data_IF_116563402668
#
_entry.id   IF_116563402668
#
_cell.length_a   1.000
_cell.length_b   1.000
_cell.length_c   1.000
_cell.angle_alpha   90.00
_cell.angle_beta   90.00
_cell.angle_gamma   90.00
#
_symmetry.space_group_name_H-M   'P 1'
#
loop_
_entity.id
_entity.type
_entity.pdbx_description
1 polymer ?
#
# COMPACT_ATOMS: atom_id res chain seq x y z
N UNK A 1 -7.53 12.30 -18.38
CA UNK A 1 -6.87 11.21 -17.59
C UNK A 1 -6.09 10.99 -16.26
N UNK A 2 -6.00 9.33 -15.62
CA UNK A 2 -5.84 8.77 -14.02
C UNK A 2 -4.52 8.70 -13.92
N UNK A 3 -3.99 8.34 -13.32
CA UNK A 3 -2.53 7.80 -13.08
C UNK A 3 -2.78 6.87 -11.51
N UNK A 4 -1.87 6.09 -11.25
CA UNK A 4 -1.57 5.11 -9.94
C UNK A 4 0.12 5.67 -9.68
N UNK A 5 -0.40 6.41 -8.48
CA UNK A 5 1.07 6.41 -8.11
C UNK A 5 1.73 5.17 -6.77
N UNK A 6 2.03 4.34 -7.12
CA UNK A 6 2.64 2.96 -6.61
C UNK A 6 3.86 3.22 -5.42
N UNK A 7 3.24 3.60 -4.14
CA UNK A 7 4.59 4.13 -3.22
C UNK A 7 5.10 2.66 -2.43
N UNK A 8 6.67 2.47 -3.29
CA UNK A 8 7.50 1.11 -3.26
C UNK A 8 8.33 1.48 -1.98
N UNK A 9 8.21 0.23 -0.77
CA UNK A 9 9.22 0.25 0.43
C UNK A 9 9.95 -0.96 -0.18
N UNK A 10 10.85 -1.45 0.41
CA UNK A 10 11.77 -2.71 0.96
C UNK A 10 10.93 -3.37 1.52
N UNK A 11 10.93 -4.60 1.60
CA UNK A 11 9.89 -5.70 2.31
C UNK A 11 10.67 -5.61 4.13
N UNK A 12 9.71 -5.44 5.14
CA UNK A 12 10.58 -5.44 6.10
C UNK A 12 10.53 -3.94 6.63
N UNK A 13 11.11 -3.29 6.34
CA UNK A 13 11.31 -1.94 6.30
C UNK A 13 10.30 -1.72 7.36
N UNK A 14 9.83 -1.70 7.66
CA UNK A 14 8.55 -0.71 8.10
C UNK A 14 8.52 -1.42 9.75
N UNK A 15 8.35 -2.50 9.58
CA UNK A 15 9.14 -3.39 11.14
C UNK A 15 9.87 -2.68 12.11
N UNK A 16 11.37 -2.32 11.20
CA UNK A 16 12.67 -1.65 11.40
C UNK A 16 12.41 -0.30 12.11
N UNK A 17 11.66 0.32 10.94
CA UNK A 17 11.65 1.62 11.26
C UNK A 17 10.79 2.20 12.72
N UNK A 18 10.20 1.35 13.30
CA UNK A 18 10.41 1.29 14.52
C UNK A 18 8.74 2.76 14.80
N UNK A 19 7.67 2.86 15.81
CA UNK A 19 6.72 3.57 15.78
C UNK A 19 6.94 5.09 15.39
N UNK A 20 7.60 5.49 15.96
CA UNK A 20 7.76 7.31 15.49
C UNK A 20 8.18 7.64 14.74
N UNK A 21 8.61 6.71 13.72
CA UNK A 21 8.94 7.11 12.32
C UNK A 21 8.40 6.57 11.72
N UNK A 22 7.68 5.48 12.02
CA UNK A 22 6.13 4.91 11.24
C UNK A 22 5.21 6.14 11.15
N UNK A 23 5.49 7.02 12.22
CA UNK A 23 3.67 8.14 12.31
C UNK A 23 4.42 9.32 11.85
N UNK A 24 5.73 9.81 11.83
CA UNK A 24 6.18 10.29 10.49
C UNK A 24 6.34 10.16 9.41
N UNK A 25 6.27 9.18 9.05
CA UNK A 25 6.63 9.38 7.46
C UNK A 25 4.82 9.00 7.15
N UNK A 26 4.24 8.42 8.01
CA UNK A 26 2.29 8.21 7.99
C UNK A 26 1.89 9.88 7.26
N UNK A 27 2.16 10.75 8.48
CA UNK A 27 1.98 11.92 8.54
C UNK A 27 2.76 12.84 7.01
N UNK A 28 3.89 12.16 6.68
CA UNK A 28 3.86 12.87 5.52
C UNK A 28 3.13 12.21 4.04
N UNK A 29 2.66 11.26 4.43
CA UNK A 29 1.58 10.32 3.19
C UNK A 29 0.89 11.39 3.11
N UNK A 30 -0.12 12.08 4.03
CA UNK A 30 -1.38 12.46 4.50
C UNK A 30 -0.92 13.95 4.22
N UNK A 31 -0.22 14.85 4.54
CA UNK A 31 0.70 15.74 4.37
C UNK A 31 0.09 15.95 2.21
N UNK A 32 0.83 14.87 1.76
CA UNK A 32 0.88 14.96 -0.01
C UNK A 32 -0.41 14.64 -0.24
N UNK A 33 -1.07 13.80 0.14
CA UNK A 33 -2.54 13.55 -0.10
C UNK A 33 -3.32 15.05 -0.08
N UNK A 34 -3.18 16.15 1.45
CA UNK A 34 -3.91 16.90 1.25
C UNK A 34 -3.57 17.79 0.06
N UNK A 35 -2.01 18.06 -0.46
CA UNK A 35 -1.96 18.65 -1.54
C UNK A 35 -2.82 18.62 -2.92
N UNK A 36 -2.99 17.48 -2.60
CA UNK A 36 -3.88 16.99 -3.97
C UNK A 36 -5.05 16.61 -3.92
N UNK A 37 -5.41 16.80 -3.21
CA UNK A 37 -6.97 16.87 -3.07
C UNK A 37 -7.30 18.46 -2.59
N UNK A 38 -6.69 19.66 -2.33
CA UNK A 38 -6.23 20.89 -2.31
C UNK A 38 -6.33 21.21 -4.19
N UNK A 39 -5.46 20.86 -4.67
CA UNK A 39 -5.59 20.73 -5.81
C UNK A 39 -6.49 20.05 -6.88
N UNK A 40 -7.60 19.67 -6.70
CA UNK A 40 -8.82 18.92 -7.09
C UNK A 40 -8.98 17.89 -7.63
N UNK A 41 -7.15 16.99 -7.33
CA UNK A 41 -6.87 16.34 -8.76
C UNK A 41 -6.87 14.82 -8.05
N UNK A 42 -7.13 14.83 -6.25
CA UNK A 42 -7.19 13.23 -6.13
C UNK A 42 -7.75 12.61 -6.02
N UNK A 43 -7.95 11.06 -6.13
CA UNK A 43 -8.67 10.13 -6.63
C UNK A 43 -8.94 9.16 -5.71
N UNK A 44 -8.13 8.42 -5.07
CA UNK A 44 -7.73 7.95 -3.79
C UNK A 44 -6.79 7.90 -3.28
N UNK A 45 -6.28 7.59 -2.03
CA UNK A 45 -4.94 7.54 -1.52
C UNK A 45 -5.78 6.26 -0.23
N UNK A 46 -4.51 5.21 -0.17
CA UNK A 46 -4.93 4.52 1.14
C UNK A 46 -3.39 4.11 1.61
N UNK A 47 -2.86 3.67 2.58
CA UNK A 47 -1.88 2.78 2.98
C UNK A 47 -2.29 1.35 2.92
N UNK A 48 -1.34 0.46 1.88
CA UNK A 48 -1.63 -1.12 2.09
C UNK A 48 -1.40 -1.79 3.40
N UNK A 49 -1.92 -3.17 4.27
CA UNK A 49 -1.84 -4.00 5.36
C UNK A 49 -0.37 -4.48 4.98
N UNK A 50 0.49 -4.80 6.14
CA UNK A 50 1.54 -5.62 5.39
C UNK A 50 1.36 -6.84 4.70
N UNK A 51 2.04 -7.15 4.27
CA UNK A 51 2.49 -8.30 3.26
C UNK A 51 2.02 -9.61 3.83
N UNK A 52 2.45 -9.88 5.28
CA UNK A 52 1.95 -10.63 6.30
C UNK A 52 0.60 -10.93 6.02
N UNK A 53 0.04 -10.01 5.96
CA UNK A 53 -1.81 -10.56 5.99
C UNK A 53 -2.18 -10.46 4.55
N UNK A 54 -1.35 -10.55 3.68
CA UNK A 54 -1.81 -10.66 2.12
C UNK A 54 -2.32 -12.07 1.78
N UNK A 55 -3.35 -12.13 0.80
CA UNK A 55 -3.46 -13.73 0.20
C UNK A 55 -3.25 -13.43 -1.27
N UNK A 56 -3.16 -14.34 -1.69
CA UNK A 56 -3.03 -14.41 -3.57
C UNK A 56 -4.64 -15.42 -3.92
N UNK A 57 -5.43 -14.74 -4.74
CA UNK A 57 -6.28 -15.80 -5.41
C UNK A 57 -6.02 -16.58 -6.62
N UNK A 58 -5.56 -17.60 -6.55
CA UNK A 58 -5.53 -18.24 -8.16
C UNK A 58 -6.42 -19.12 -8.80
N UNK A 59 -7.22 -18.91 -10.06
CA UNK A 59 -7.45 -19.33 -10.85
C UNK A 59 -7.08 -20.51 -11.66
N UNK A 60 -7.25 -21.27 -12.09
CA UNK A 60 -6.23 -22.38 -12.86
C UNK A 60 -7.61 -23.62 -13.56
N UNK A 61 -7.98 -23.26 -14.78
CA UNK A 61 -8.48 -24.30 -15.02
C UNK A 61 -9.89 -24.43 -14.34
N UNK A 62 -10.41 -23.54 -14.34
CA UNK A 62 -11.79 -23.48 -13.47
C UNK A 62 -11.89 -23.69 -11.93
N UNK A 63 -10.71 -24.04 -11.71
CA UNK A 63 -10.44 -24.01 -9.75
C UNK A 63 -9.88 -23.22 -9.07
N UNK A 64 -10.42 -22.81 -7.74
CA UNK A 64 -9.84 -21.69 -7.13
C UNK A 64 -8.80 -22.15 -5.96
N UNK A 65 -7.69 -21.61 -5.66
CA UNK A 65 -6.62 -21.95 -4.79
C UNK A 65 -6.52 -20.57 -4.06
N UNK A 66 -6.16 -20.17 -2.87
CA UNK A 66 -5.98 -19.07 -1.98
C UNK A 66 -4.29 -19.54 -1.51
N UNK A 67 -3.66 -18.82 -1.49
CA UNK A 67 -2.07 -18.69 -1.11
C UNK A 67 -1.99 -17.04 -0.38
N UNK A 68 -1.21 -17.97 0.69
CA UNK A 68 -0.77 -16.54 1.70
C UNK A 68 0.75 -16.18 1.40
N UNK A 69 0.43 -14.29 1.87
CA UNK A 69 1.77 -13.80 1.33
C UNK A 69 1.17 -13.14 0.03
N UNK A 70 2.03 -11.92 -0.36
CA UNK A 70 2.20 -11.13 -1.49
C UNK A 70 2.54 -11.97 -2.93
N UNK A 71 2.28 -11.25 -4.01
CA UNK A 71 2.96 -11.32 -5.22
C UNK A 71 4.31 -11.40 -5.38
N UNK A 72 5.14 -12.45 -5.88
CA UNK A 72 6.35 -12.58 -6.07
C UNK A 72 7.36 -12.64 -7.66
#
# INVERSE_FOLDING_TARGET
MSYMLLILEPRGQREERGMEAGQQVYAQMLAFAETLKQRGVLRAVESLANDASATRVQVRGGRQSLVDGPFT
#
